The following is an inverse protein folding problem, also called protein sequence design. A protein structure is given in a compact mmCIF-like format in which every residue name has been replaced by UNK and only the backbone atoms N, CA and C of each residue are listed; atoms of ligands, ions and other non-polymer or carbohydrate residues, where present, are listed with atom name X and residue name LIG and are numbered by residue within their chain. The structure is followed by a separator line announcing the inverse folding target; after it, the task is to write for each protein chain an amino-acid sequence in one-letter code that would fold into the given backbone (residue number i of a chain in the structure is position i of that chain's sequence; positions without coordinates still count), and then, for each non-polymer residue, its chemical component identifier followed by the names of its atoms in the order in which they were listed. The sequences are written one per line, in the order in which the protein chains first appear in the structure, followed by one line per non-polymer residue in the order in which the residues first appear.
data_IF_105435382538
#
_entry.id   IF_105435382538
#
_cell.length_a   1.000
_cell.length_b   1.000
_cell.length_c   1.000
_cell.angle_alpha   90.00
_cell.angle_beta   90.00
_cell.angle_gamma   90.00
#
_symmetry.space_group_name_H-M   'P 1'
#
loop_
_entity.id
_entity.type
_entity.pdbx_description
1 polymer ?
#
# COMPACT_ATOMS: atom_id res chain seq x y z
N UNK A 1 -44.41 23.92 12.91
CA UNK A 1 -43.08 23.71 14.27
C UNK A 1 -41.92 23.96 13.64
N UNK A 2 -41.06 25.04 13.58
CA UNK A 2 -39.81 25.44 12.69
C UNK A 2 -38.38 24.38 13.38
N UNK A 3 -38.65 23.61 14.35
CA UNK A 3 -37.68 23.25 15.13
C UNK A 3 -37.92 21.67 14.47
N UNK A 4 -39.23 21.11 14.07
CA UNK A 4 -39.66 19.64 13.49
C UNK A 4 -38.94 19.73 11.98
N UNK A 5 -38.81 20.48 11.80
CA UNK A 5 -38.01 21.33 9.94
C UNK A 5 -36.57 21.14 10.09
N UNK A 6 -35.96 21.27 11.29
CA UNK A 6 -35.09 21.52 11.39
C UNK A 6 -34.03 20.18 11.94
N UNK A 7 -35.17 19.64 12.63
CA UNK A 7 -34.37 18.27 13.35
C UNK A 7 -34.53 17.02 11.48
N UNK A 8 -35.54 17.67 10.81
CA UNK A 8 -35.92 16.92 9.12
C UNK A 8 -34.99 16.94 8.67
N UNK A 9 -33.91 18.25 8.58
CA UNK A 9 -33.07 18.30 7.88
C UNK A 9 -31.60 17.38 8.45
N UNK A 10 -31.82 17.13 9.41
CA UNK A 10 -30.84 16.22 10.80
C UNK A 10 -31.71 14.73 10.38
N UNK A 11 -32.26 14.72 9.28
CA UNK A 11 -33.25 13.08 8.75
C UNK A 11 -31.30 12.75 7.93
N UNK A 12 -31.32 11.76 8.65
CA UNK A 12 -29.71 11.10 8.86
C UNK A 12 -29.57 10.66 7.04
N UNK A 13 -30.29 10.77 6.72
CA UNK A 13 -29.15 10.63 4.66
C UNK A 13 -28.41 11.89 4.45
N UNK A 14 -28.55 12.54 5.02
CA UNK A 14 -26.45 13.17 4.84
C UNK A 14 -26.21 12.80 5.29
N UNK A 15 -26.33 11.79 7.06
CA UNK A 15 -25.03 10.95 7.81
C UNK A 15 -24.55 9.69 7.16
N UNK A 16 -25.80 9.50 6.40
CA UNK A 16 -25.74 8.03 5.61
C UNK A 16 -25.00 8.10 4.26
N UNK A 17 -25.24 9.28 3.47
CA UNK A 17 -24.41 9.42 2.22
C UNK A 17 -23.20 9.83 3.18
N UNK A 18 -22.97 10.17 4.32
CA UNK A 18 -21.00 10.85 4.82
C UNK A 18 -20.68 9.38 4.83
N UNK A 19 -21.72 8.98 6.34
CA UNK A 19 -21.13 7.49 6.27
C UNK A 19 -20.56 6.45 5.10
N UNK A 20 -21.12 6.33 4.19
CA UNK A 20 -20.90 6.16 3.04
C UNK A 20 -19.32 5.87 1.70
N UNK A 21 -19.62 7.84 2.34
CA UNK A 21 -18.07 8.34 1.45
C UNK A 21 -16.95 7.92 2.53
N UNK A 22 -17.47 7.78 3.80
CA UNK A 22 -16.19 7.78 4.57
C UNK A 22 -15.58 5.82 4.99
N UNK A 23 -16.36 5.51 4.64
CA UNK A 23 -16.85 3.66 4.53
C UNK A 23 -15.71 3.53 2.87
N UNK A 24 -15.92 4.18 2.04
CA UNK A 24 -15.53 3.70 0.49
C UNK A 24 -13.83 4.36 0.67
N UNK A 25 -13.84 5.13 1.47
CA UNK A 25 -12.59 5.94 1.72
C UNK A 25 -11.86 5.22 2.57
N UNK A 26 -11.86 4.76 3.93
CA UNK A 26 -11.62 3.97 4.66
C UNK A 26 -11.08 2.93 3.82
N UNK A 27 -12.18 1.88 2.92
CA UNK A 27 -11.79 0.28 2.38
C UNK A 27 -10.02 1.22 1.38
N UNK A 28 -10.53 2.72 0.49
CA UNK A 28 -9.30 3.20 -0.18
C UNK A 28 -7.93 3.04 0.60
N UNK A 29 -7.94 3.63 1.77
CA UNK A 29 -7.02 3.93 3.12
C UNK A 29 -6.42 2.49 3.17
N UNK A 30 -7.01 1.64 3.73
CA UNK A 30 -6.70 0.15 4.01
C UNK A 30 -5.98 -0.55 2.69
N UNK A 31 -6.64 -0.33 1.39
CA UNK A 31 -6.04 -1.37 0.18
C UNK A 31 -4.82 -0.78 -0.34
N UNK A 32 -4.71 0.86 0.17
CA UNK A 32 -2.99 1.52 0.40
C UNK A 32 -2.32 1.32 1.23
N UNK A 33 -2.23 1.09 2.63
CA UNK A 33 -1.87 0.07 3.64
C UNK A 33 -1.32 -0.98 3.55
N UNK A 34 -2.51 -1.88 3.10
CA UNK A 34 -1.90 -2.90 2.37
C UNK A 34 -0.79 -3.17 1.54
N UNK A 35 -1.09 -2.52 0.31
CA UNK A 35 0.09 -1.80 -0.85
C UNK A 35 1.37 -1.90 -0.25
N UNK A 36 1.54 -0.74 0.69
CA UNK A 36 2.54 0.30 1.10
C UNK A 36 3.07 -1.09 2.13
N UNK A 37 2.59 -1.74 2.53
CA UNK A 37 2.85 -3.30 3.66
C UNK A 37 3.95 -4.37 2.89
N UNK A 38 3.45 -4.23 1.73
CA UNK A 38 3.37 -5.46 0.53
C UNK A 38 5.18 -4.98 0.27
N UNK A 39 5.26 -3.51 -0.25
CA UNK A 39 6.42 -2.81 -0.64
C UNK A 39 7.36 -2.86 0.81
N UNK A 40 6.97 -2.82 2.03
CA UNK A 40 7.83 -2.82 3.11
C UNK A 40 8.27 -3.87 3.00
N UNK A 41 7.57 -4.64 3.66
CA UNK A 41 8.11 -6.65 3.16
C UNK A 41 8.87 -6.66 2.58
N UNK A 42 9.32 -6.74 1.31
CA UNK A 42 10.14 -6.95 0.59
C UNK A 42 11.39 -6.01 0.78
N UNK A 43 10.92 -4.81 0.49
CA UNK A 43 12.58 -4.27 1.10
C UNK A 43 13.11 -4.34 1.85
N UNK A 44 12.50 -4.56 3.44
CA UNK A 44 13.17 -5.37 4.49
C UNK A 44 14.11 -6.68 4.42
N UNK A 45 13.19 -7.18 3.72
CA UNK A 45 13.92 -8.56 3.18
C UNK A 45 15.19 -8.42 2.64
N UNK A 46 14.87 -7.29 1.73
CA UNK A 46 16.08 -7.35 0.88
C UNK A 46 17.39 -6.69 1.87
N UNK A 47 17.13 -5.90 2.88
CA UNK A 47 17.93 -4.87 3.36
C UNK A 47 18.60 -5.91 4.42
N UNK A 48 17.78 -6.94 4.81
CA UNK A 48 18.33 -7.72 5.54
C UNK A 48 19.49 -8.96 5.26
N UNK A 49 18.80 -9.22 3.58
CA UNK A 49 19.72 -10.24 3.30
C UNK A 49 20.97 -9.42 2.48
N UNK A 50 21.03 -7.83 2.01
CA UNK A 50 22.25 -7.31 2.32
C UNK A 50 22.70 -7.25 3.36
N UNK A 51 22.59 -6.71 4.62
CA UNK A 51 23.41 -6.83 5.75
C UNK A 51 24.16 -8.11 6.20
N UNK A 52 23.12 -9.28 5.87
CA UNK A 52 23.78 -10.82 6.45
C UNK A 52 24.84 -11.22 5.33
N UNK A 53 25.15 -10.55 4.12
CA UNK A 53 26.31 -10.94 2.99
C UNK A 53 27.40 -10.98 3.66
N UNK A 54 27.96 -12.30 3.40
CA UNK A 54 30.08 -12.19 3.64
C UNK A 54 30.67 -12.35 3.07
N UNK A 55 31.89 -11.91 3.13
CA UNK A 55 32.87 -11.61 1.40
C UNK A 55 32.57 -11.10 0.52
N UNK A 56 33.29 -11.12 -0.93
CA UNK A 56 32.75 -10.27 -1.91
C UNK A 56 32.10 -10.58 -2.79
N UNK A 57 30.86 -11.11 -2.42
CA UNK A 57 30.10 -11.64 -3.20
C UNK A 57 29.04 -10.02 -3.83
N UNK A 58 28.36 -10.08 -4.81
CA UNK A 58 27.24 -9.19 -5.45
C UNK A 58 26.87 -8.77 -4.33
N UNK A 59 26.24 -7.58 -4.17
CA UNK A 59 24.55 -6.60 -3.40
C UNK A 59 23.46 -7.57 -3.65
N UNK A 60 23.35 -8.63 -2.79
CA UNK A 60 21.69 -8.81 -3.00
C UNK A 60 20.53 -8.14 -3.37
N UNK A 61 20.88 -6.64 -2.78
CA UNK A 61 20.36 -5.86 -3.42
C UNK A 61 19.44 -5.26 -5.02
N UNK A 62 20.99 -5.23 -5.04
CA UNK A 62 21.05 -5.10 -6.95
C UNK A 62 21.22 -6.40 -7.39
N UNK A 63 21.52 -7.18 -7.16
CA UNK A 63 20.91 -8.46 -7.95
C UNK A 63 19.60 -8.47 -8.07
N UNK A 64 18.61 -8.79 -7.24
CA UNK A 64 17.15 -8.65 -7.35
C UNK A 64 16.60 -7.40 -7.87
N UNK A 65 16.80 -6.21 -8.10
CA UNK A 65 16.96 -5.40 -8.88
C UNK A 65 16.83 -6.13 -10.47
N UNK A 66 18.10 -6.28 -10.85
CA UNK A 66 18.93 -6.54 -11.95
C UNK A 66 17.84 -8.00 -12.77
N UNK A 67 17.45 -8.90 -11.84
CA UNK A 67 17.12 -9.74 -11.79
C UNK A 67 15.52 -10.06 -12.54
N UNK A 68 14.79 -8.65 -12.11
CA UNK A 68 13.62 -8.15 -12.73
C UNK A 68 13.88 -7.57 -14.16
N UNK A 69 14.59 -7.93 -14.73
CA UNK A 69 14.99 -7.78 -16.90
C UNK A 69 15.42 -9.07 -16.77
N UNK A 70 14.88 -9.44 -17.77
CA UNK A 70 15.04 -10.67 -18.56
C UNK A 70 16.04 -10.41 -19.54
N UNK A 71 17.46 -10.26 -18.87
CA UNK A 71 18.17 -10.36 -19.94
C UNK A 71 18.69 -11.52 -20.84
N UNK A 72 18.23 -11.20 -22.08
CA UNK A 72 18.81 -12.43 -22.91
C UNK A 72 19.85 -12.63 -22.80
N UNK A 73 20.53 -13.90 -22.46
CA UNK A 73 21.80 -14.72 -22.29
C UNK A 73 22.18 -14.40 -23.63
N UNK A 74 23.13 -13.90 -24.23
CA UNK A 74 23.80 -13.97 -25.21
C UNK A 74 25.66 -13.95 -24.83
N UNK A 75 26.44 -15.36 -24.27
CA UNK A 75 27.19 -16.00 -25.32
C UNK A 75 27.95 -15.85 -26.38
N UNK A 76 29.24 -16.41 -26.14
CA UNK A 76 30.33 -15.99 -27.09
C UNK A 76 31.28 -14.99 -26.80
#
# INVERSE_FOLDING_TARGET
DEIAELLRLEDGAHCDEARGLAEHKLKDVREKLADLARMEAVLSELVCACHARKGNVSCPLIASLQGGTPRSAGAG
#
